data_IF_095966137640
#
_entry.id   IF_095966137640
#
_cell.length_a   1.000
_cell.length_b   1.000
_cell.length_c   1.000
_cell.angle_alpha   90.00
_cell.angle_beta   90.00
_cell.angle_gamma   90.00
#
_symmetry.space_group_name_H-M   'P 1'
#
loop_
_entity.id
_entity.type
_entity.pdbx_description
1 polymer ?
#
# COMPACT_ATOMS: atom_id res chain seq x y z
N UNK A 1 41.75 0.59 7.59
CA UNK A 1 40.70 0.49 8.73
C UNK A 1 39.33 0.99 8.43
N UNK A 2 39.68 2.00 8.77
CA UNK A 2 38.67 3.29 8.51
C UNK A 2 37.72 2.99 7.11
N UNK A 3 38.11 2.94 6.06
CA UNK A 3 37.56 2.63 4.69
C UNK A 3 36.51 1.61 5.37
N UNK A 4 36.53 0.21 5.82
CA UNK A 4 35.76 -1.01 6.08
C UNK A 4 35.08 -0.39 6.52
N UNK A 5 34.93 0.40 7.65
CA UNK A 5 33.61 0.84 8.58
C UNK A 5 32.50 2.03 8.00
N UNK A 6 33.28 2.54 6.58
CA UNK A 6 32.38 3.58 6.14
C UNK A 6 31.31 2.96 4.79
N UNK A 7 32.24 1.78 4.47
CA UNK A 7 31.41 0.84 3.42
C UNK A 7 30.20 -0.47 4.20
N UNK A 8 30.83 -1.10 5.91
CA UNK A 8 30.11 -1.39 6.28
C UNK A 8 28.58 -1.22 7.12
N UNK A 9 29.07 0.22 7.13
CA UNK A 9 28.22 0.85 8.32
C UNK A 9 26.96 0.79 7.63
N UNK A 10 26.92 1.57 6.26
CA UNK A 10 26.40 1.05 5.12
C UNK A 10 24.78 0.20 5.12
N UNK A 11 25.34 -0.92 5.04
CA UNK A 11 24.56 -2.42 5.03
C UNK A 11 23.42 -2.71 6.41
N UNK A 12 24.49 -2.10 7.68
CA UNK A 12 23.68 -2.66 8.55
C UNK A 12 22.66 -1.84 9.58
N UNK A 13 22.19 -0.64 9.48
CA UNK A 13 21.62 0.13 9.84
C UNK A 13 20.44 0.58 8.70
N UNK A 14 20.44 -0.37 7.75
CA UNK A 14 19.38 -0.70 6.70
C UNK A 14 18.47 -1.50 7.05
N UNK A 15 18.85 -2.25 7.64
CA UNK A 15 18.27 -3.54 8.59
C UNK A 15 17.83 -3.23 9.56
N UNK A 16 17.98 -1.88 10.48
CA UNK A 16 17.05 -1.50 11.86
C UNK A 16 16.17 -0.27 11.47
N UNK A 17 15.82 -0.47 9.84
CA UNK A 17 14.47 0.53 9.35
C UNK A 17 14.99 2.45 9.79
N UNK A 18 16.49 2.71 9.94
CA UNK A 18 16.41 3.81 10.21
C UNK A 18 16.76 4.76 8.68
N UNK A 19 15.98 4.39 7.89
CA UNK A 19 15.80 4.92 5.98
C UNK A 19 16.49 6.16 6.20
N UNK A 20 16.53 7.30 7.12
CA UNK A 20 15.93 8.89 6.63
C UNK A 20 17.89 9.24 6.44
N UNK A 21 18.43 8.65 7.84
CA UNK A 21 19.82 8.82 8.44
C UNK A 21 20.33 8.30 7.16
N UNK A 22 20.30 7.06 6.63
CA UNK A 22 21.05 6.28 5.58
C UNK A 22 20.98 7.26 4.06
N UNK A 23 19.79 8.09 4.02
CA UNK A 23 19.89 8.88 2.64
C UNK A 23 20.98 9.84 3.02
N UNK A 24 21.32 10.51 4.11
CA UNK A 24 21.54 11.35 4.40
C UNK A 24 23.66 10.69 4.47
N UNK A 25 23.54 9.70 4.76
CA UNK A 25 25.20 9.39 5.04
C UNK A 25 25.21 9.40 3.68
N UNK A 26 24.25 8.19 3.11
CA UNK A 26 24.90 8.19 0.85
C UNK A 26 24.72 9.52 0.64
N UNK A 27 23.73 10.85 1.15
CA UNK A 27 24.42 11.95 0.20
C UNK A 27 25.55 12.58 0.74
N UNK A 28 26.39 12.14 1.60
CA UNK A 28 27.55 12.89 2.30
C UNK A 28 28.79 11.98 1.50
N UNK A 29 28.69 10.10 1.32
CA UNK A 29 29.24 9.85 0.01
C UNK A 29 29.70 9.91 -0.96
N UNK A 30 28.10 10.35 -2.00
CA UNK A 30 28.41 11.01 -3.32
C UNK A 30 28.75 12.28 -3.08
N UNK A 31 28.59 13.39 -2.25
CA UNK A 31 29.02 14.44 -2.43
C UNK A 31 30.90 14.74 -2.05
N UNK A 32 31.56 13.80 -1.47
CA UNK A 32 33.10 13.67 -1.14
C UNK A 32 33.61 13.03 -2.25
N UNK A 33 33.14 11.75 -2.96
CA UNK A 33 33.72 10.88 -4.37
C UNK A 33 32.85 11.21 -5.66
N UNK A 34 33.03 12.88 -5.98
CA UNK A 34 32.33 12.79 -7.78
C UNK A 34 32.67 11.66 -8.67
N UNK A 35 34.06 11.35 -8.65
CA UNK A 35 35.18 10.86 -9.81
C UNK A 35 35.93 9.55 -9.02
N UNK A 36 36.43 9.50 -8.04
CA UNK A 36 37.61 8.94 -7.66
C UNK A 36 37.44 7.55 -6.96
N UNK A 37 37.81 6.63 -8.02
CA UNK A 37 38.16 5.12 -8.11
C UNK A 37 36.51 5.04 -7.46
N UNK A 38 36.49 3.79 -8.21
CA UNK A 38 35.61 2.63 -7.95
C UNK A 38 34.23 2.49 -8.38
N UNK A 39 33.80 2.46 -9.63
CA UNK A 39 32.29 2.23 -10.11
C UNK A 39 31.46 1.49 -9.65
N UNK A 40 32.17 0.56 -8.59
CA UNK A 40 30.97 -0.45 -7.94
C UNK A 40 30.25 0.34 -6.69
N UNK A 41 31.12 1.27 -6.00
CA UNK A 41 31.05 1.87 -4.46
C UNK A 41 30.18 2.67 -5.13
N UNK A 42 30.19 3.95 -5.76
CA UNK A 42 29.19 4.89 -6.38
C UNK A 42 27.61 4.63 -6.80
N UNK A 43 27.74 3.41 -7.71
CA UNK A 43 26.26 2.89 -7.97
C UNK A 43 25.68 1.70 -6.67
N UNK A 44 26.68 1.46 -5.50
CA UNK A 44 25.75 0.76 -4.61
C UNK A 44 25.39 1.89 -3.43
N UNK A 45 26.05 2.91 -3.30
CA UNK A 45 25.46 4.39 -2.38
C UNK A 45 24.28 4.56 -3.40
N UNK A 46 24.20 4.79 -4.56
CA UNK A 46 22.89 5.26 -5.25
C UNK A 46 22.01 4.30 -5.20
N UNK A 47 22.15 3.33 -5.48
CA UNK A 47 21.26 2.28 -5.40
C UNK A 47 20.69 1.67 -4.01
N UNK A 48 21.56 2.00 -3.00
CA UNK A 48 20.99 2.24 -1.13
C UNK A 48 20.01 3.40 -1.28
N UNK A 49 20.92 4.37 -1.76
CA UNK A 49 19.69 5.36 -1.52
C UNK A 49 18.05 5.52 -1.79
N UNK A 50 18.00 4.89 -2.94
CA UNK A 50 17.21 5.00 -4.01
C UNK A 50 16.10 3.88 -3.37
N UNK A 51 16.63 2.73 -2.53
CA UNK A 51 16.21 2.54 -1.77
C UNK A 51 15.25 2.67 -0.79
N UNK A 52 16.11 3.64 0.45
CA UNK A 52 16.08 4.15 1.57
C UNK A 52 14.67 5.18 1.56
N UNK A 53 14.98 5.90 0.66
CA UNK A 53 13.94 7.18 0.12
C UNK A 53 12.49 5.77 -0.58
N UNK A 54 12.49 5.04 -0.97
CA UNK A 54 11.25 4.68 -1.37
C UNK A 54 10.62 3.92 -0.22
N UNK A 55 11.28 3.28 0.84
CA UNK A 55 10.94 2.30 1.77
C UNK A 55 10.31 3.51 3.17
N UNK A 56 11.13 4.87 3.04
CA UNK A 56 10.30 5.56 3.89
C UNK A 56 8.81 6.10 3.83
N UNK A 57 8.56 5.70 2.35
CA UNK A 57 7.35 5.51 1.54
C UNK A 57 6.00 4.59 1.45
N UNK A 58 7.04 3.84 1.79
CA UNK A 58 6.75 2.17 1.18
C UNK A 58 5.02 2.01 1.98
N UNK A 59 4.10 1.49 1.11
CA UNK A 59 3.18 0.99 1.84
C UNK A 59 2.61 -0.14 0.50
N UNK A 60 1.85 -0.82 1.51
CA UNK A 60 2.11 -2.45 0.49
C UNK A 60 1.21 -2.25 -0.67
N UNK A 61 1.22 -3.24 -1.42
CA UNK A 61 0.27 -2.76 -3.00
C UNK A 61 -0.84 -3.52 -2.67
N UNK A 62 -0.62 -4.66 -1.31
CA UNK A 62 -2.00 -4.97 -1.35
C UNK A 62 -2.88 -4.41 -0.37
N UNK A 63 -2.46 -3.40 0.55
CA UNK A 63 -3.58 -2.58 1.39
C UNK A 63 -3.74 -1.65 0.16
N UNK A 64 -3.53 -1.16 -0.57
CA UNK A 64 -3.72 -0.21 -1.35
C UNK A 64 -4.55 -0.22 -2.73
N UNK A 65 -5.66 -0.64 -2.28
CA UNK A 65 -6.97 -0.95 -3.57
C UNK A 65 -8.00 0.56 -3.69
N UNK A 66 -7.60 1.31 -4.23
CA UNK A 66 -8.62 2.50 -4.23
C UNK A 66 -9.63 2.60 -5.33
N UNK A 67 -10.50 1.93 -5.22
CA UNK A 67 -11.79 2.20 -5.77
C UNK A 67 -12.24 3.34 -5.96
N UNK A 68 -12.05 4.40 -7.01
CA UNK A 68 -13.00 5.57 -7.28
C UNK A 68 -13.74 5.36 -7.62
N UNK A 69 -14.95 6.84 -7.67
CA UNK A 69 -15.66 6.93 -8.36
C UNK A 69 -16.37 6.35 -9.91
N UNK A 70 -15.00 6.52 -10.38
CA UNK A 70 -15.01 6.30 -11.72
C UNK A 70 -14.81 5.04 -12.49
N UNK A 71 -14.34 4.02 -11.47
CA UNK A 71 -13.91 2.71 -11.38
C UNK A 71 -15.21 2.02 -10.82
N UNK A 72 -16.26 2.87 -9.70
CA UNK A 72 -17.44 2.52 -9.32
C UNK A 72 -18.58 2.61 -10.45
N UNK A 73 -18.27 3.86 -10.82
CA UNK A 73 -19.50 3.89 -11.89
C UNK A 73 -19.74 3.47 -13.31
N UNK A 74 -17.80 3.78 -14.05
CA UNK A 74 -17.65 3.84 -15.08
C UNK A 74 -17.37 2.25 -15.64
N UNK A 75 -16.86 1.71 -14.88
CA UNK A 75 -15.95 0.26 -14.90
C UNK A 75 -16.72 -1.02 -15.41
N UNK A 76 -17.08 -1.41 -15.85
CA UNK A 76 -17.98 -2.65 -16.27
C UNK A 76 -17.06 -3.73 -16.42
N UNK A 77 -16.15 -4.05 -16.03
CA UNK A 77 -15.07 -5.62 -15.61
C UNK A 77 -16.17 -7.01 -15.51
N UNK A 78 -17.39 -6.63 -15.36
CA UNK A 78 -17.99 -8.07 -14.53
C UNK A 78 -19.05 -8.31 -15.90
N UNK A 79 -18.73 -9.88 -16.53
CA UNK A 79 -19.52 -10.49 -17.41
C UNK A 79 -21.21 -10.63 -16.91
N UNK A 80 -21.64 -10.85 -16.17
CA UNK A 80 -22.97 -11.63 -15.39
C UNK A 80 -23.41 -9.55 -14.92
N UNK A 81 -24.46 -9.09 -15.86
CA UNK A 81 -25.45 -8.23 -15.46
C UNK A 81 -26.21 -8.45 -14.52
N UNK A 82 -26.39 -9.63 -14.15
CA UNK A 82 -27.39 -9.88 -13.71
C UNK A 82 -27.36 -11.04 -12.92
N UNK A 83 -26.46 -11.38 -11.80
CA UNK A 83 -25.80 -12.41 -11.26
C UNK A 83 -26.54 -13.31 -10.24
N UNK A 84 -26.53 -14.58 -10.51
CA UNK A 84 -27.41 -15.11 -9.26
C UNK A 84 -27.03 -14.83 -7.56
N UNK A 85 -28.27 -14.55 -6.67
CA UNK A 85 -27.71 -14.54 -5.53
C UNK A 85 -26.58 -15.22 -5.21
N UNK A 86 -26.00 -14.51 -4.18
CA UNK A 86 -24.42 -15.39 -3.67
C UNK A 86 -23.31 -15.45 -4.92
N UNK A 87 -23.76 -15.41 -6.15
CA UNK A 87 -22.64 -15.54 -7.18
C UNK A 87 -21.59 -14.23 -7.21
N UNK A 88 -22.12 -13.21 -6.45
CA UNK A 88 -21.04 -11.76 -7.04
C UNK A 88 -21.46 -11.14 -5.72
N UNK A 89 -19.91 -10.40 -5.72
CA UNK A 89 -19.89 -9.23 -4.66
C UNK A 89 -20.60 -7.67 -4.77
N UNK A 90 -21.04 -7.47 -5.85
CA UNK A 90 -21.45 -6.06 -5.77
C UNK A 90 -23.26 -6.41 -5.47
N UNK A 91 -23.77 -7.51 -4.76
CA UNK A 91 -24.98 -7.65 -3.84
C UNK A 91 -24.86 -8.32 -2.66
N UNK A 92 -24.43 -7.41 -1.92
CA UNK A 92 -24.27 -8.50 -0.37
C UNK A 92 -25.60 -9.11 -0.20
N UNK A 93 -25.14 -10.49 0.10
CA UNK A 93 -26.23 -11.65 0.40
C UNK A 93 -26.18 -11.61 1.84
N UNK A 94 -25.78 -10.79 2.80
CA UNK A 94 -25.75 -10.64 4.11
C UNK A 94 -26.91 -10.61 5.01
N UNK A 95 -27.96 -9.60 4.17
CA UNK A 95 -29.65 -10.03 4.60
C UNK A 95 -30.37 -11.18 4.28
N UNK A 96 -29.72 -11.75 3.70
CA UNK A 96 -30.24 -13.28 3.12
C UNK A 96 -29.95 -14.56 3.43
N UNK A 97 -28.78 -14.40 5.10
CA UNK A 97 -28.15 -15.67 5.21
C UNK A 97 -27.88 -15.16 6.90
N UNK A 98 -28.76 -15.40 7.43
CA UNK A 98 -28.22 -15.42 9.49
C UNK A 98 -27.49 -14.69 9.99
N UNK A 99 -27.25 -13.48 9.62
CA UNK A 99 -26.23 -12.23 10.41
C UNK A 99 -27.46 -11.61 11.11
N UNK A 100 -26.93 -11.20 11.78
CA UNK A 100 -27.15 -10.25 13.20
C UNK A 100 -28.62 -9.35 12.71
N UNK A 101 -29.51 -8.95 12.80
CA UNK A 101 -30.74 -7.92 12.19
C UNK A 101 -29.97 -6.52 12.85
N UNK A 102 -30.50 -5.73 11.76
CA UNK A 102 -30.31 -3.94 12.31
C UNK A 102 -30.77 -3.56 13.20
N UNK A 103 -31.62 -4.23 14.09
CA UNK A 103 -31.91 -4.38 15.64
C UNK A 103 -30.65 -4.50 16.42
N UNK A 104 -29.81 -5.78 16.12
CA UNK A 104 -28.81 -5.98 17.00
C UNK A 104 -27.22 -5.18 16.25
N UNK A 105 -26.90 -5.28 15.26
CA UNK A 105 -25.95 -4.29 15.21
C UNK A 105 -26.02 -3.57 13.38
N UNK A 106 -25.79 -2.45 14.07
CA UNK A 106 -25.59 -1.09 13.17
C UNK A 106 -25.24 -1.50 11.84
N UNK A 107 -25.95 -0.97 11.04
CA UNK A 107 -25.09 -1.41 9.26
C UNK A 107 -24.73 0.15 9.01
N UNK A 108 -24.16 -0.64 8.01
CA UNK A 108 -23.40 0.85 7.05
C UNK A 108 -24.96 1.03 6.11
N UNK A 109 -24.47 2.55 5.24
CA UNK A 109 -25.82 3.08 4.01
C UNK A 109 -25.90 2.01 3.11
N UNK A 110 -25.04 0.96 3.25
CA UNK A 110 -25.78 0.08 1.66
C UNK A 110 -26.15 -1.17 2.15
N UNK A 111 -26.58 -1.45 3.84
CA UNK A 111 -26.91 -2.52 4.82
C UNK A 111 -25.88 -3.64 5.12
N UNK A 112 -24.45 -3.25 5.02
CA UNK A 112 -23.72 -4.43 5.61
C UNK A 112 -23.23 -4.01 6.66
N UNK A 113 -23.67 -5.05 7.22
CA UNK A 113 -23.36 -4.50 8.89
C UNK A 113 -21.98 -3.87 9.46
N UNK A 114 -21.74 -3.18 10.24
CA UNK A 114 -20.30 -2.46 10.58
C UNK A 114 -19.23 -3.45 10.96
N UNK A 115 -17.97 -3.73 10.19
CA UNK A 115 -17.05 -4.90 10.95
C UNK A 115 -16.21 -4.34 12.09
N UNK A 116 -15.29 -4.96 13.20
CA UNK A 116 -14.50 -4.12 13.91
C UNK A 116 -13.15 -3.65 13.63
N UNK A 117 -13.04 -4.36 11.94
CA UNK A 117 -11.89 -4.44 11.55
C UNK A 117 -11.75 -3.32 10.11
N UNK A 118 -10.84 -1.98 9.89
CA UNK A 118 -10.92 -1.58 8.70
C UNK A 118 -10.03 -1.17 8.10
N UNK A 119 -10.03 -1.78 6.91
CA UNK A 119 -9.01 -1.54 6.07
C UNK A 119 -9.15 -0.72 5.05
N UNK A 120 -7.83 -0.04 4.54
CA UNK A 120 -8.22 1.52 3.87
C UNK A 120 -9.28 0.33 2.06
N UNK A 121 -9.09 -0.81 1.86
CA UNK A 121 -9.71 -1.94 0.94
C UNK A 121 -11.30 -2.05 1.00
N UNK A 122 -11.73 -1.50 2.67
CA UNK A 122 -12.96 -2.19 3.20
C UNK A 122 -14.25 -1.39 2.15
N UNK A 123 -14.48 -2.37 1.45
CA UNK A 123 -16.11 -1.73 0.55
C UNK A 123 -17.29 -1.79 1.69
N UNK A 124 -17.01 -0.69 1.86
CA UNK A 124 -18.58 -0.38 2.91
C UNK A 124 -20.69 -0.11 1.75
N UNK A 125 -20.02 -0.73 0.68
CA UNK A 125 -20.86 -0.62 -0.49
C UNK A 125 -20.69 0.55 -1.82
N UNK A 126 -21.14 0.21 -3.08
CA UNK A 126 -21.30 1.00 -4.03
C UNK A 126 -21.93 2.07 -4.06
N UNK A 127 -21.52 3.29 -4.46
CA UNK A 127 -22.63 4.59 -4.68
C UNK A 127 -23.38 4.25 -6.08
N UNK A 128 -24.41 4.57 -6.20
CA UNK A 128 -25.49 4.71 -7.24
C UNK A 128 -24.90 5.75 -8.06
N UNK A 129 -25.73 6.16 -9.36
CA UNK A 129 -26.09 7.32 -9.95
C UNK A 129 -25.53 8.32 -9.79
N UNK A 130 -24.37 9.12 -10.42
CA UNK A 130 -24.31 10.65 -10.28
C UNK A 130 -25.39 11.37 -10.91
N UNK A 131 -26.56 11.52 -9.93
CA UNK A 131 -27.99 12.64 -10.23
C UNK A 131 -27.31 13.38 -9.34
#
# INVERSE_FOLDING_TARGET
IQWRKDTVAPGLEFRHRNFQLWADLCMQMLEKSPYDRIEHTELAAWILKARALNEVVYIDEIDVDPEGIAEMILNKNTIAHIPCPGTSLKLPGTNQTGGPSPAVRLITQVGIPITSFLRPSTQSGRPGTME
#
